data_IF_253721247113
#
_entry.id   IF_253721247113
#
_cell.length_a   1.000
_cell.length_b   1.000
_cell.length_c   1.000
_cell.angle_alpha   90.00
_cell.angle_beta   90.00
_cell.angle_gamma   90.00
#
_symmetry.space_group_name_H-M   'P 1'
#
loop_
_entity.id
_entity.type
_entity.pdbx_description
1 polymer ?
#
# COMPACT_ATOMS: atom_id res chain seq x y z
N UNK A 1 48.50 14.74 -31.15
CA UNK A 1 47.73 14.07 -30.45
C UNK A 1 46.67 13.13 -31.34
N UNK A 2 46.73 11.77 -30.94
CA UNK A 2 45.76 10.98 -31.80
C UNK A 2 44.03 11.10 -31.67
N UNK A 3 43.69 12.14 -33.16
CA UNK A 3 42.47 12.41 -33.17
C UNK A 3 41.47 11.06 -32.50
N UNK A 4 41.44 9.91 -33.07
CA UNK A 4 41.09 8.64 -32.95
C UNK A 4 41.01 8.19 -31.67
N UNK A 5 41.93 8.26 -31.07
CA UNK A 5 42.05 8.28 -29.34
C UNK A 5 41.13 9.05 -28.56
N UNK A 6 41.24 10.37 -29.16
CA UNK A 6 39.97 11.33 -28.36
C UNK A 6 38.29 10.78 -28.81
N UNK A 7 38.07 10.75 -30.22
CA UNK A 7 36.88 10.31 -30.51
C UNK A 7 36.47 8.67 -29.40
N UNK A 8 37.05 8.37 -29.66
CA UNK A 8 37.01 6.76 -28.65
C UNK A 8 36.50 7.10 -27.33
N UNK A 9 37.08 8.00 -26.92
CA UNK A 9 36.70 7.88 -25.49
C UNK A 9 35.78 8.85 -25.13
N UNK A 10 35.37 9.51 -25.87
CA UNK A 10 34.04 10.67 -25.93
C UNK A 10 33.19 9.78 -25.73
N UNK A 11 33.32 8.85 -26.99
CA UNK A 11 32.18 8.23 -27.21
C UNK A 11 31.51 6.92 -26.42
N UNK A 12 32.65 6.18 -25.41
CA UNK A 12 32.50 5.72 -24.18
C UNK A 12 32.21 6.75 -23.21
N UNK A 13 32.48 8.27 -22.78
CA UNK A 13 31.98 8.80 -21.75
C UNK A 13 30.95 8.95 -21.78
N UNK A 14 30.25 9.38 -23.38
CA UNK A 14 28.51 9.51 -23.75
C UNK A 14 27.61 8.26 -23.30
N UNK A 15 27.95 7.22 -23.94
CA UNK A 15 27.44 5.93 -23.27
C UNK A 15 27.34 5.48 -21.58
N UNK A 16 28.68 5.86 -21.02
CA UNK A 16 27.87 5.96 -19.50
C UNK A 16 27.22 6.92 -19.25
N UNK A 17 27.56 7.90 -19.92
CA UNK A 17 26.34 9.24 -19.07
C UNK A 17 24.79 8.72 -18.90
N UNK A 18 24.54 7.82 -20.45
CA UNK A 18 23.20 7.55 -21.08
C UNK A 18 22.76 6.19 -19.93
N UNK A 19 23.45 5.43 -19.70
CA UNK A 19 23.61 4.12 -18.76
C UNK A 19 22.66 4.70 -17.23
N UNK A 20 23.20 6.08 -16.86
CA UNK A 20 22.68 6.73 -15.51
C UNK A 20 21.55 6.90 -15.60
N UNK A 21 20.99 6.77 -16.52
CA UNK A 21 19.27 8.17 -16.61
C UNK A 21 18.32 6.90 -16.54
N UNK A 22 18.01 5.45 -16.68
CA UNK A 22 17.32 4.59 -16.70
C UNK A 22 16.72 4.27 -15.46
N UNK A 23 17.43 4.19 -14.25
CA UNK A 23 17.38 4.44 -12.89
C UNK A 23 16.10 5.49 -12.72
N UNK A 24 15.00 5.12 -12.97
CA UNK A 24 13.46 5.21 -12.97
C UNK A 24 13.25 5.17 -11.67
N UNK A 25 13.17 5.57 -10.50
CA UNK A 25 13.39 5.65 -8.98
C UNK A 25 11.58 5.61 -9.09
N UNK A 26 11.17 4.61 -8.89
CA UNK A 26 9.71 4.31 -7.85
C UNK A 26 10.00 5.41 -6.49
N UNK A 27 9.90 6.56 -6.44
CA UNK A 27 9.67 6.88 -4.99
C UNK A 27 8.80 6.03 -4.65
N UNK A 28 9.07 6.39 -3.28
CA UNK A 28 8.33 6.11 -1.90
C UNK A 28 7.23 6.95 -1.62
N UNK A 29 5.68 6.50 -2.60
CA UNK A 29 4.87 7.97 -2.65
C UNK A 29 4.34 7.99 -0.93
N UNK A 30 4.97 9.03 -0.94
CA UNK A 30 5.14 10.01 0.78
C UNK A 30 3.20 10.10 1.09
N UNK A 31 3.71 9.74 2.06
CA UNK A 31 1.81 10.09 3.22
C UNK A 31 1.41 11.18 3.04
N UNK A 32 1.96 12.34 2.15
CA UNK A 32 1.41 13.77 2.42
C UNK A 32 1.55 13.72 0.58
N UNK A 33 1.27 12.97 0.08
CA UNK A 33 0.86 12.78 -1.26
C UNK A 33 -0.47 12.96 -1.43
N UNK A 34 -1.33 12.56 -0.48
CA UNK A 34 -2.99 11.76 -0.88
C UNK A 34 -3.18 12.61 0.30
N UNK A 35 -4.27 14.05 0.13
CA UNK A 35 -5.19 14.51 0.86
C UNK A 35 -6.56 14.42 1.05
N UNK A 36 -7.32 13.95 1.61
CA UNK A 36 -9.05 13.67 1.64
C UNK A 36 -9.22 15.03 1.82
N UNK A 37 -9.88 16.06 1.06
CA UNK A 37 -10.48 16.80 1.09
C UNK A 37 -11.78 16.87 1.42
N UNK A 38 -12.94 15.94 1.10
CA UNK A 38 -14.84 16.07 1.54
C UNK A 38 -14.63 14.28 0.93
N UNK A 39 -15.29 13.94 1.92
CA UNK A 39 -16.01 12.57 1.69
C UNK A 39 -17.92 12.68 1.21
N UNK A 40 -18.47 11.76 0.23
CA UNK A 40 -19.30 11.81 0.37
C UNK A 40 -20.20 10.30 0.56
N UNK A 41 -20.47 9.98 1.83
CA UNK A 41 -20.68 8.76 1.52
C UNK A 41 -21.76 7.86 0.71
N UNK A 42 -23.41 8.95 0.92
CA UNK A 42 -24.46 8.58 -0.38
C UNK A 42 -23.87 8.60 -1.39
N UNK A 43 -22.74 9.13 -1.96
CA UNK A 43 -22.37 8.81 -3.39
C UNK A 43 -21.20 8.07 -3.98
N UNK A 44 -21.04 7.26 -2.65
CA UNK A 44 -19.63 6.74 -2.99
C UNK A 44 -18.75 7.01 -3.15
N UNK A 45 -18.01 8.65 -3.25
CA UNK A 45 -17.31 9.47 -3.50
C UNK A 45 -16.40 10.22 -2.77
N UNK A 46 -15.36 10.55 -3.11
CA UNK A 46 -14.36 11.65 -2.38
C UNK A 46 -13.65 12.55 -3.31
N UNK A 47 -13.82 13.88 -2.81
CA UNK A 47 -12.70 15.12 -3.19
C UNK A 47 -10.98 14.19 -2.86
N UNK A 48 -10.81 14.10 -3.59
CA UNK A 48 -8.65 14.41 -3.04
C UNK A 48 -8.20 15.00 -3.90
N UNK A 49 -7.16 15.33 -3.03
CA UNK A 49 -6.02 15.85 -3.38
C UNK A 49 -4.43 15.24 -3.65
N UNK A 50 -3.91 15.23 -4.99
CA UNK A 50 -2.97 14.44 -5.34
C UNK A 50 -1.55 15.17 -5.46
N UNK A 51 -1.10 15.06 -4.64
CA UNK A 51 0.36 16.10 -4.89
C UNK A 51 1.14 17.03 -5.30
N UNK A 52 0.54 17.84 -4.05
CA UNK A 52 -0.04 18.84 -3.86
C UNK A 52 -0.47 20.08 -4.88
N UNK A 53 -0.64 19.45 -6.09
CA UNK A 53 -1.19 20.19 -7.57
C UNK A 53 -2.68 19.85 -8.36
N UNK A 54 -2.99 18.29 -7.70
CA UNK A 54 -4.08 18.17 -8.63
C UNK A 54 -5.24 17.70 -7.90
N UNK A 55 -6.80 18.20 -8.30
CA UNK A 55 -7.87 17.86 -7.11
C UNK A 55 -8.89 17.26 -8.14
N UNK A 56 -9.31 15.94 -7.57
CA UNK A 56 -9.70 15.29 -8.42
C UNK A 56 -11.02 14.66 -7.34
N UNK A 57 -12.34 14.11 -8.03
CA UNK A 57 -13.47 13.42 -7.66
C UNK A 57 -13.27 12.34 -7.82
N UNK A 58 -13.07 11.41 -6.87
CA UNK A 58 -13.07 9.90 -7.27
C UNK A 58 -14.12 8.89 -6.70
N UNK A 59 -14.42 7.88 -7.13
CA UNK A 59 -15.62 7.27 -6.81
C UNK A 59 -15.22 5.53 -6.78
N UNK A 60 -15.59 4.98 -5.71
CA UNK A 60 -15.53 3.47 -5.53
C UNK A 60 -14.95 2.59 -7.08
N UNK A 61 -14.12 1.68 -7.19
CA UNK A 61 -13.76 1.42 -8.51
C UNK A 61 -12.24 1.98 -9.53
N UNK A 62 -12.39 3.34 -8.97
CA UNK A 62 -11.26 4.09 -9.47
C UNK A 62 -10.14 4.19 -9.45
N UNK A 63 -9.28 4.09 -10.59
CA UNK A 63 -8.07 3.45 -10.34
C UNK A 63 -6.90 4.55 -10.24
N UNK A 64 -6.22 5.34 -9.11
CA UNK A 64 -5.24 6.42 -8.96
C UNK A 64 -4.29 6.51 -9.65
N UNK A 65 -3.64 5.06 -10.31
CA UNK A 65 -2.64 4.84 -10.95
C UNK A 65 -1.41 4.22 -9.58
N UNK A 66 -0.22 5.07 -9.47
CA UNK A 66 0.50 4.72 -8.63
C UNK A 66 0.49 4.76 -6.92
N UNK A 67 -1.20 5.45 -6.79
CA UNK A 67 -1.69 5.02 -5.50
C UNK A 67 -2.66 4.08 -5.06
N UNK A 68 -3.08 3.78 -6.22
CA UNK A 68 -3.58 2.29 -6.29
C UNK A 68 -5.49 2.97 -6.31
N UNK A 69 -6.13 1.34 -6.17
CA UNK A 69 -7.37 1.39 -6.90
C UNK A 69 -8.58 1.93 -5.27
N UNK A 70 -9.17 2.20 -5.86
CA UNK A 70 -10.36 2.70 -4.36
C UNK A 70 -11.07 1.60 -4.18
N UNK A 71 -11.12 1.50 -2.95
CA UNK A 71 -12.06 0.01 -3.05
C UNK A 71 -13.22 0.62 -2.01
N UNK A 72 -13.26 1.57 -0.85
CA UNK A 72 -14.09 1.65 -0.30
C UNK A 72 -14.47 3.42 -0.05
N UNK A 73 -15.36 3.59 -0.11
CA UNK A 73 -16.16 5.49 0.37
C UNK A 73 -16.76 5.05 0.98
N UNK A 74 -16.33 5.25 2.56
CA UNK A 74 -17.57 5.85 3.75
C UNK A 74 -17.20 6.85 4.79
N UNK A 75 -18.46 6.81 5.69
CA UNK A 75 -18.16 7.80 6.61
C UNK A 75 -17.08 8.24 7.14
N UNK A 76 -16.16 9.27 6.98
CA UNK A 76 -15.01 9.64 7.78
C UNK A 76 -13.65 8.86 7.20
N UNK A 77 -13.63 7.64 6.32
CA UNK A 77 -12.61 7.01 5.65
C UNK A 77 -12.48 6.49 4.34
N UNK A 78 -11.94 6.53 3.71
CA UNK A 78 -11.10 5.99 2.19
C UNK A 78 -10.23 5.11 2.21
N UNK A 79 -10.53 3.98 1.16
CA UNK A 79 -10.01 2.54 1.48
C UNK A 79 -9.45 2.65 0.09
N UNK A 80 -7.97 2.21 -0.22
CA UNK A 80 -7.36 2.51 -1.92
C UNK A 80 -6.54 0.99 -0.72
N UNK A 81 -6.54 0.04 -2.62
CA UNK A 81 -5.93 -0.61 -2.37
C UNK A 81 -4.41 -0.77 -3.84
N UNK A 82 -3.37 -1.14 -2.89
CA UNK A 82 -1.92 -0.64 -3.95
C UNK A 82 -1.65 -1.82 -4.58
N UNK A 83 -1.00 -2.41 -5.26
CA UNK A 83 -0.51 -3.30 -5.37
C UNK A 83 0.85 -2.76 -5.60
N UNK A 84 1.68 -3.57 -5.20
CA UNK A 84 3.40 -3.54 -4.60
C UNK A 84 4.16 -4.81 -5.16
N UNK A 85 5.64 -4.35 -4.91
CA UNK A 85 5.90 -5.77 -5.31
C UNK A 85 5.97 -7.20 -4.33
N UNK A 86 5.47 -6.39 -3.07
CA UNK A 86 5.45 -7.69 -1.71
C UNK A 86 4.08 -7.72 -1.61
N UNK A 87 3.05 -7.42 -2.82
CA UNK A 87 1.36 -8.44 -2.84
C UNK A 87 0.84 -6.67 -2.46
N UNK A 88 -0.16 -7.62 -2.34
CA UNK A 88 -1.60 -5.94 -2.00
C UNK A 88 -1.38 -5.20 -0.66
N UNK A 89 -1.44 -3.88 -0.81
CA UNK A 89 -1.07 -2.83 0.43
C UNK A 89 -2.53 -2.26 0.50
N UNK A 90 -2.97 -2.59 1.82
CA UNK A 90 -4.32 -1.45 1.81
C UNK A 90 -4.42 0.24 2.94
N UNK A 91 -4.68 0.88 2.05
CA UNK A 91 -4.38 2.29 2.33
C UNK A 91 -5.91 2.90 3.17
N UNK A 92 -5.99 2.93 4.22
CA UNK A 92 -6.82 3.89 5.07
C UNK A 92 -6.93 4.64 5.24
N UNK A 93 -7.37 5.40 5.09
CA UNK A 93 -7.60 7.39 4.96
C UNK A 93 -8.75 7.87 5.94
N UNK A 94 -8.22 8.02 7.29
CA UNK A 94 -9.15 8.31 8.30
C UNK A 94 -9.04 10.07 7.90
N UNK A 95 -10.42 10.56 7.76
CA UNK A 95 -10.54 12.20 7.96
C UNK A 95 -11.09 12.12 9.59
N UNK A 96 -10.00 13.22 9.80
CA UNK A 96 -10.82 13.61 11.31
C UNK A 96 -11.62 15.29 10.88
N UNK A 97 -11.74 15.74 12.14
CA UNK A 97 -12.26 17.27 11.93
C UNK A 97 -11.34 17.85 11.40
N UNK A 98 -11.71 18.51 10.24
CA UNK A 98 -10.92 19.85 10.08
C UNK A 98 -10.10 19.35 8.73
N UNK A 99 -9.14 19.48 8.81
CA UNK A 99 -7.73 19.91 7.97
C UNK A 99 -6.77 18.02 8.28
N UNK A 100 -6.91 17.65 9.33
CA UNK A 100 -6.37 16.58 10.11
C UNK A 100 -7.19 15.54 9.45
N UNK A 101 -5.96 14.22 8.89
CA UNK A 101 -6.29 12.78 8.20
C UNK A 101 -5.37 12.36 8.95
N UNK A 102 -5.59 10.80 9.13
CA UNK A 102 -4.59 9.56 9.77
C UNK A 102 -4.77 8.91 8.41
N UNK A 103 -3.50 8.67 7.80
CA UNK A 103 -2.79 7.45 7.00
C UNK A 103 -2.48 6.20 7.58
N UNK A 104 -3.39 5.31 7.43
CA UNK A 104 -2.60 3.62 8.04
C UNK A 104 -2.77 3.08 6.74
N UNK A 105 -1.35 2.34 7.23
CA UNK A 105 -0.64 1.14 5.87
C UNK A 105 -0.91 -0.05 6.36
N UNK A 106 -1.51 -1.19 5.66
CA UNK A 106 -1.74 -2.58 6.40
C UNK A 106 -1.19 -3.00 5.32
N UNK A 107 -0.31 -3.67 4.94
CA UNK A 107 0.42 -4.94 4.45
C UNK A 107 -0.07 -6.01 4.63
N UNK A 108 -0.47 -6.59 4.05
CA UNK A 108 -0.55 -8.59 4.37
C UNK A 108 0.46 -8.89 4.14
N UNK A 109 1.46 -8.67 5.10
CA UNK A 109 2.60 -9.86 5.57
C UNK A 109 2.27 -11.39 5.24
N UNK A 110 2.81 -12.08 3.75
CA UNK A 110 2.99 -13.36 4.15
C UNK A 110 3.42 -13.79 5.25
N UNK A 111 3.40 -13.77 6.35
CA UNK A 111 3.95 -14.48 7.32
C UNK A 111 3.04 -15.85 7.79
N UNK A 112 3.08 -16.70 8.24
CA UNK A 112 2.79 -17.86 8.59
C UNK A 112 1.57 -17.70 9.54
N UNK A 113 0.22 -17.90 9.43
CA UNK A 113 -1.15 -17.49 10.05
C UNK A 113 -0.40 -17.87 11.39
N UNK A 114 -0.98 -16.63 12.66
CA UNK A 114 -0.24 -16.91 14.08
C UNK A 114 -1.15 -18.39 14.02
N UNK A 115 -0.57 -19.62 14.73
CA UNK A 115 -0.79 -20.69 15.18
C UNK A 115 -1.57 -20.64 15.96
N UNK A 116 -3.10 -20.80 16.07
CA UNK A 116 -3.88 -20.99 17.10
C UNK A 116 -3.86 -21.95 18.04
N UNK A 117 -2.75 -21.58 19.04
CA UNK A 117 -2.57 -22.30 19.90
C UNK A 117 -3.56 -22.39 20.84
N UNK A 118 -4.64 -23.41 20.92
CA UNK A 118 -5.73 -23.94 21.28
C UNK A 118 -5.00 -24.56 22.45
N UNK A 119 -4.83 -23.98 23.50
CA UNK A 119 -4.68 -25.08 24.72
C UNK A 119 -5.64 -26.19 25.21
N UNK A 120 -4.34 -27.21 25.44
CA UNK A 120 -5.48 -28.39 25.05
C UNK A 120 -6.02 -29.00 26.12
N UNK A 121 -7.07 -29.74 25.04
CA UNK A 121 -8.07 -30.19 25.67
C UNK A 121 -7.37 -31.02 27.05
N UNK A 122 -8.04 -31.18 28.41
CA UNK A 122 -7.87 -31.62 29.59
C UNK A 122 -8.44 -33.05 29.29
N UNK A 123 -7.42 -33.49 28.94
CA UNK A 123 -8.10 -35.36 29.20
C UNK A 123 -9.08 -35.36 30.42
N UNK A 124 -10.30 -35.54 30.18
CA UNK A 124 -11.57 -36.31 31.27
C UNK A 124 -11.13 -37.39 31.76
N UNK A 125 -10.27 -37.78 32.87
CA UNK A 125 -10.38 -39.65 33.88
C UNK A 125 -11.43 -39.77 33.05
N UNK A 126 -11.43 -41.30 32.24
CA UNK A 126 -12.56 -42.27 32.55
C UNK A 126 -13.05 -42.86 33.88
N UNK A 127 -15.09 -42.97 33.59
CA UNK A 127 -14.89 -43.36 34.81
C UNK A 127 -14.83 -44.95 35.24
N UNK A 128 -14.13 -44.99 36.49
CA UNK A 128 -14.11 -46.37 37.30
C UNK A 128 -15.38 -46.87 37.34
N UNK A 129 -15.86 -48.42 36.16
CA UNK A 129 -16.46 -49.15 35.80
C UNK A 129 -16.97 -49.73 38.04
N UNK A 130 -18.08 -49.76 38.16
CA UNK A 130 -18.47 -50.29 39.40
C UNK A 130 -18.67 -51.78 39.21
N UNK A 131 -17.82 -52.67 40.40
CA UNK A 131 -18.10 -54.01 40.18
C UNK A 131 -18.92 -54.60 41.34
N UNK A 132 -20.21 -54.91 41.12
CA UNK A 132 -21.14 -55.50 41.83
C UNK A 132 -20.77 -56.62 42.32
N UNK A 133 -20.34 -57.88 43.65
CA UNK A 133 -20.30 -58.50 43.75
C UNK A 133 -22.20 -59.35 44.95
#
# INVERSE_FOLDING_TARGET
MDLKKHVLMVTKVLAIFFLIHSISQAQPVNDNDLQVIKISPKNESAVIKVQKKEIKVVTVGDDLGNLGKVMEISKGRVVLQRNTENGNELILIRKETGEDQRVEKISKVQGLPPGLYMPGSAQSPAPAGNKIK
#
